data_IF_641288803501
#
_entry.id   IF_641288803501
#
_cell.length_a   1.000
_cell.length_b   1.000
_cell.length_c   1.000
_cell.angle_alpha   90.00
_cell.angle_beta   90.00
_cell.angle_gamma   90.00
#
_symmetry.space_group_name_H-M   'P 1'
#
loop_
_entity.id
_entity.type
_entity.pdbx_description
1 polymer ?
#
# COMPACT_ATOMS: atom_id res chain seq x y z
N UNK A 1 -11.99 39.19 -23.45
CA UNK A 1 -10.89 39.08 -22.90
C UNK A 1 -11.09 37.39 -22.89
N UNK A 2 -9.61 36.93 -22.88
CA UNK A 2 -9.42 35.38 -22.71
C UNK A 2 -9.55 35.39 -21.30
N UNK A 3 -10.00 34.02 -21.05
CA UNK A 3 -9.83 33.61 -19.64
C UNK A 3 -8.21 33.26 -19.27
N UNK A 4 -7.42 33.13 -18.35
CA UNK A 4 -6.35 32.38 -18.08
C UNK A 4 -6.27 30.96 -18.32
N UNK A 5 -5.35 30.61 -19.17
CA UNK A 5 -5.63 29.21 -18.81
C UNK A 5 -4.80 28.76 -17.19
N UNK A 6 -5.68 28.13 -17.20
CA UNK A 6 -4.96 27.27 -15.75
C UNK A 6 -4.01 26.46 -16.23
N UNK A 7 -2.60 26.52 -15.39
CA UNK A 7 -1.45 25.52 -15.63
C UNK A 7 -1.54 24.70 -14.98
N UNK A 8 -2.22 23.67 -15.03
CA UNK A 8 -2.28 22.39 -14.33
C UNK A 8 -0.92 21.67 -13.99
N UNK A 9 -0.23 22.54 -12.68
CA UNK A 9 0.75 21.86 -12.07
C UNK A 9 0.60 20.99 -12.14
N UNK A 10 1.24 19.57 -12.22
CA UNK A 10 0.89 18.51 -11.58
C UNK A 10 1.51 18.49 -9.86
N UNK A 11 0.37 17.95 -9.19
CA UNK A 11 1.10 18.44 -7.95
C UNK A 11 2.21 18.08 -7.61
N UNK A 12 3.35 18.35 -6.88
CA UNK A 12 4.77 17.97 -6.41
C UNK A 12 4.38 16.59 -5.95
N UNK A 13 3.15 15.82 -5.27
CA UNK A 13 3.27 15.20 -4.45
C UNK A 13 1.80 14.38 -4.27
N UNK A 14 2.40 13.09 -4.60
CA UNK A 14 0.81 12.37 -5.37
C UNK A 14 0.02 12.18 -3.78
N UNK A 15 0.96 11.88 -2.77
CA UNK A 15 0.66 11.83 -1.48
C UNK A 15 1.09 11.93 -0.40
N UNK A 16 0.46 13.31 0.60
CA UNK A 16 1.57 13.52 1.86
C UNK A 16 0.30 13.47 3.05
N UNK A 17 1.16 13.29 4.16
CA UNK A 17 0.92 13.10 5.14
C UNK A 17 1.28 14.28 6.18
N UNK A 18 0.81 15.34 7.08
CA UNK A 18 1.32 16.13 7.61
C UNK A 18 1.06 16.38 9.29
N UNK A 19 1.71 15.74 9.83
CA UNK A 19 1.94 15.83 11.62
C UNK A 19 0.28 14.80 12.00
N UNK A 20 0.21 13.45 11.10
CA UNK A 20 -1.16 12.90 10.80
C UNK A 20 -1.14 11.99 12.44
N UNK A 21 -2.19 11.91 13.37
CA UNK A 21 -2.55 10.88 14.04
C UNK A 21 -3.70 10.18 13.59
N UNK A 22 -3.74 8.73 13.55
CA UNK A 22 -4.75 7.85 12.78
C UNK A 22 -4.84 7.14 13.93
N UNK A 23 -6.43 6.61 14.41
CA UNK A 23 -6.77 5.62 15.05
C UNK A 23 -8.59 5.47 14.83
N UNK A 24 -9.04 4.60 15.46
CA UNK A 24 -10.68 4.16 15.42
C UNK A 24 -11.22 4.39 17.34
N UNK A 25 -12.02 5.66 16.55
CA UNK A 25 -12.65 5.72 18.21
C UNK A 25 -11.43 6.99 18.73
N UNK A 26 -11.45 6.37 20.42
CA UNK A 26 -10.76 7.04 21.08
C UNK A 26 -9.32 6.67 21.47
N UNK A 27 -9.03 5.52 20.09
CA UNK A 27 -7.59 4.59 20.03
C UNK A 27 -7.32 5.07 19.10
N UNK A 28 -5.91 6.12 19.33
CA UNK A 28 -5.03 6.35 18.61
C UNK A 28 -3.59 5.15 17.77
N UNK A 29 -3.87 4.55 17.25
CA UNK A 29 -2.65 3.93 16.33
C UNK A 29 -1.35 4.55 15.77
N UNK A 30 -1.51 5.56 15.28
CA UNK A 30 -0.42 6.35 14.91
C UNK A 30 -0.61 7.71 15.30
N UNK A 31 0.83 8.21 15.81
CA UNK A 31 1.14 10.17 16.37
C UNK A 31 1.93 10.56 15.17
N UNK A 32 1.56 11.57 15.07
CA UNK A 32 2.87 12.28 14.41
C UNK A 32 3.69 11.96 13.09
N UNK A 33 2.65 11.47 12.75
CA UNK A 33 3.41 10.67 10.82
C UNK A 33 3.59 11.93 10.17
N UNK A 34 4.67 12.33 9.74
CA UNK A 34 5.14 12.79 8.27
C UNK A 34 5.48 12.22 7.33
N UNK A 35 5.12 12.55 5.93
CA UNK A 35 5.34 11.15 4.71
C UNK A 35 5.60 12.37 3.49
N UNK A 36 6.27 12.06 2.40
CA UNK A 36 5.43 12.16 1.01
C UNK A 36 6.39 11.78 0.61
N UNK A 37 5.44 11.07 -0.88
CA UNK A 37 5.16 10.48 -1.84
C UNK A 37 5.57 11.38 -3.54
N UNK A 38 6.26 10.87 -4.07
CA UNK A 38 6.40 11.93 -5.20
C UNK A 38 6.04 11.19 -6.34
N UNK A 39 5.93 12.17 -7.76
CA UNK A 39 5.23 11.31 -9.09
C UNK A 39 6.64 10.24 -9.38
N UNK A 40 6.20 8.95 -9.75
CA UNK A 40 7.31 8.65 -10.24
C UNK A 40 8.82 7.77 -9.04
N UNK A 41 8.02 7.99 -7.82
CA UNK A 41 8.58 7.62 -6.48
C UNK A 41 8.09 5.85 -6.01
N UNK A 42 9.27 5.17 -5.58
CA UNK A 42 8.44 4.08 -5.41
C UNK A 42 8.92 4.28 -3.78
N UNK A 43 7.87 4.22 -2.84
CA UNK A 43 8.16 4.00 -1.51
C UNK A 43 7.69 3.33 -0.85
N UNK A 44 8.53 2.78 0.27
CA UNK A 44 8.16 1.53 0.94
C UNK A 44 8.03 2.01 2.31
N UNK A 45 6.64 1.49 3.00
CA UNK A 45 6.43 1.68 4.58
C UNK A 45 6.50 0.19 5.11
N UNK A 46 7.26 0.43 6.09
CA UNK A 46 8.02 -1.06 6.72
C UNK A 46 7.21 -1.26 7.99
N UNK A 47 7.38 -2.07 8.74
CA UNK A 47 7.08 -2.02 9.90
C UNK A 47 6.83 -3.59 10.39
N UNK A 48 6.65 -3.77 11.73
CA UNK A 48 5.92 -5.37 12.36
C UNK A 48 4.35 -5.21 12.35
N UNK A 49 4.42 -6.49 12.52
CA UNK A 49 2.16 -6.85 12.62
C UNK A 49 1.80 -6.26 13.40
N UNK A 50 0.96 -4.97 12.75
CA UNK A 50 0.35 -4.14 13.94
C UNK A 50 0.84 -2.89 13.87
N UNK A 51 1.97 -2.68 13.43
CA UNK A 51 2.48 -1.43 13.79
C UNK A 51 1.37 -0.34 13.03
N UNK A 52 0.58 0.11 12.68
CA UNK A 52 -0.34 0.93 11.97
C UNK A 52 -0.37 0.83 10.19
N UNK A 53 0.41 -0.20 9.69
CA UNK A 53 0.63 -0.15 8.35
C UNK A 53 -0.71 0.42 7.28
N UNK A 54 -1.83 -0.84 7.61
CA UNK A 54 -3.07 -0.96 6.72
C UNK A 54 -3.98 0.63 7.30
N UNK A 55 -3.50 1.22 8.75
CA UNK A 55 -4.52 2.34 8.87
C UNK A 55 -3.71 3.49 8.30
N UNK A 56 -2.53 3.14 8.13
CA UNK A 56 -1.95 4.49 6.80
C UNK A 56 -2.72 4.00 5.60
N UNK A 57 -2.58 3.24 5.09
CA UNK A 57 -3.48 3.27 3.79
C UNK A 57 -5.19 3.38 3.30
N UNK A 58 -5.40 2.92 4.88
CA UNK A 58 -7.27 3.32 5.09
C UNK A 58 -7.09 4.83 4.90
N UNK A 59 -6.29 5.55 5.52
CA UNK A 59 -5.98 7.18 5.33
C UNK A 59 -5.83 7.91 3.97
N UNK A 60 -4.99 7.04 3.56
CA UNK A 60 -4.40 7.17 2.38
C UNK A 60 -5.35 7.25 1.07
N UNK A 61 -6.56 6.44 0.95
CA UNK A 61 -7.76 5.85 0.51
C UNK A 61 -9.20 6.82 1.15
N UNK A 62 -8.72 7.05 1.94
CA UNK A 62 -9.80 8.11 2.08
C UNK A 62 -10.80 7.21 3.04
N UNK A 63 -10.72 5.91 3.44
CA UNK A 63 -11.44 5.27 3.93
C UNK A 63 -11.38 5.71 5.86
N UNK A 64 -10.69 5.61 6.08
CA UNK A 64 -10.10 6.57 7.77
C UNK A 64 -9.67 8.20 7.11
N UNK A 65 -10.76 8.79 8.30
CA UNK A 65 -10.28 10.14 8.47
C UNK A 65 -9.18 10.27 9.66
N UNK A 66 -8.30 10.99 9.57
CA UNK A 66 -7.19 11.59 10.35
C UNK A 66 -8.04 12.43 11.64
N UNK A 67 -7.29 11.55 12.72
CA UNK A 67 -7.90 12.47 14.29
C UNK A 67 -7.22 13.54 14.33
N UNK A 68 -5.99 13.87 13.88
CA UNK A 68 -4.73 15.03 13.63
C UNK A 68 -4.00 15.18 12.64
N UNK A 69 -3.60 16.71 12.18
CA UNK A 69 -3.25 16.58 10.70
C UNK A 69 -3.92 16.84 9.68
N UNK A 70 -3.36 16.18 8.14
CA UNK A 70 -4.00 16.57 7.10
C UNK A 70 -3.18 15.04 6.45
N UNK A 71 -3.83 14.47 5.49
CA UNK A 71 -3.80 13.55 4.77
C UNK A 71 -4.21 14.14 3.50
N UNK A 72 -3.07 14.60 2.58
CA UNK A 72 -2.91 14.89 1.31
C UNK A 72 -2.96 13.88 -0.13
N UNK A 73 -4.31 14.21 -0.78
CA UNK A 73 -3.93 13.06 -1.97
C UNK A 73 -4.14 14.04 -3.26
N UNK A 74 -3.14 14.17 -4.12
CA UNK A 74 -3.18 14.87 -5.26
C UNK A 74 -3.46 16.50 -5.22
N UNK A 75 -2.47 16.85 -3.84
CA UNK A 75 -3.07 18.43 -3.39
C UNK A 75 -4.14 18.51 -2.46
N UNK A 76 -5.03 17.47 -2.38
CA UNK A 76 -6.13 17.43 -1.93
C UNK A 76 -6.41 17.36 -0.36
N UNK A 77 -6.93 17.60 0.12
CA UNK A 77 -7.16 17.31 1.74
C UNK A 77 -8.22 16.27 1.80
N UNK A 78 -7.76 15.02 2.04
CA UNK A 78 -8.89 13.79 2.44
C UNK A 78 -10.01 14.13 3.12
N UNK A 79 -9.62 15.03 4.56
CA UNK A 79 -10.82 14.94 5.27
C UNK A 79 -12.18 16.14 5.17
N UNK A 80 -11.79 16.96 4.06
CA UNK A 80 -12.29 18.10 3.21
C UNK A 80 -13.03 17.68 1.97
N UNK A 81 -12.75 16.64 0.56
CA UNK A 81 -13.34 16.40 0.02
C UNK A 81 -14.88 15.97 0.06
N UNK A 82 -15.78 16.25 -1.05
CA UNK A 82 -17.37 15.53 -0.65
C UNK A 82 -16.94 14.29 -1.43
N UNK A 83 -18.35 13.79 -1.11
CA UNK A 83 -18.05 11.87 -1.62
C UNK A 83 -18.12 11.97 -3.32
N UNK A 84 -18.27 13.02 -4.04
CA UNK A 84 -18.04 12.72 -5.44
C UNK A 84 -16.80 13.33 -5.75
N UNK A 85 -15.51 13.96 -5.46
CA UNK A 85 -14.68 14.02 -5.19
C UNK A 85 -13.69 13.41 -4.64
N UNK A 86 -13.92 12.50 -3.53
CA UNK A 86 -13.28 11.10 -3.26
C UNK A 86 -13.45 10.21 -4.25
N UNK A 87 -14.67 9.88 -5.04
CA UNK A 87 -14.70 9.10 -5.57
C UNK A 87 -14.10 9.23 -6.89
N UNK A 88 -13.39 10.22 -7.42
CA UNK A 88 -12.97 10.93 -8.70
C UNK A 88 -11.32 10.88 -8.21
N UNK A 89 -11.17 11.32 -6.99
CA UNK A 89 -9.63 10.83 -6.78
C UNK A 89 -9.35 9.08 -6.34
N UNK A 90 -10.45 8.59 -6.24
CA UNK A 90 -10.10 6.65 -6.03
C UNK A 90 -9.67 6.33 -7.64
N UNK A 91 -10.20 6.92 -8.85
CA UNK A 91 -10.14 6.25 -10.06
C UNK A 91 -8.19 6.62 -10.10
N UNK A 92 -8.09 8.01 -9.77
CA UNK A 92 -6.61 7.95 -10.28
C UNK A 92 -5.58 6.82 -9.07
N UNK A 93 -6.08 6.27 -8.41
CA UNK A 93 -5.57 5.44 -7.46
C UNK A 93 -5.93 4.06 -8.26
N UNK A 94 -4.47 3.43 -8.08
CA UNK A 94 -4.84 1.67 -8.19
C UNK A 94 -4.35 0.99 -6.88
N UNK A 95 -4.96 0.07 -6.26
CA UNK A 95 -4.98 -0.89 -5.05
C UNK A 95 -4.91 -2.21 -5.01
N UNK A 96 -3.55 -2.61 -4.76
CA UNK A 96 -3.67 -3.51 -5.01
C UNK A 96 -3.37 -4.37 -3.58
N UNK A 97 -4.61 -5.54 -3.04
CA UNK A 97 -4.49 -5.60 -1.91
C UNK A 97 -4.41 -6.96 -1.68
N UNK A 98 -3.80 -7.29 -0.03
CA UNK A 98 -3.03 -8.92 -0.09
C UNK A 98 -3.65 -9.78 -1.02
N UNK A 99 -4.97 -10.03 -0.91
CA UNK A 99 -5.13 -11.67 -1.10
C UNK A 99 -5.62 -10.73 -3.07
N UNK A 100 -5.17 -9.66 -3.72
CA UNK A 100 -5.67 -9.46 -4.70
C UNK A 100 -7.51 -9.54 -5.04
N UNK A 101 -7.67 -10.17 -4.25
CA UNK A 101 -9.10 -9.36 -4.20
C UNK A 101 -9.85 -9.71 -5.39
N UNK A 102 -9.51 -11.24 -6.45
CA UNK A 102 -10.27 -11.18 -7.90
C UNK A 102 -11.71 -11.56 -7.55
N UNK A 103 -12.54 -10.91 -8.22
CA UNK A 103 -13.77 -11.88 -8.51
C UNK A 103 -13.94 -13.06 -9.34
N UNK A 104 -14.49 -14.20 -8.00
CA UNK A 104 -14.24 -15.30 -7.98
C UNK A 104 -15.09 -16.21 -9.58
N UNK A 105 -15.99 -15.32 -9.76
CA UNK A 105 -17.11 -15.43 -10.98
C UNK A 105 -16.82 -15.13 -12.13
N UNK A 106 -15.45 -14.11 -12.24
CA UNK A 106 -14.78 -13.46 -13.10
C UNK A 106 -14.03 -14.18 -14.04
N UNK A 107 -13.05 -14.39 -15.09
CA UNK A 107 -12.39 -15.06 -15.83
C UNK A 107 -11.67 -13.97 -15.84
N UNK A 108 -10.10 -13.96 -16.02
CA UNK A 108 -8.87 -13.37 -15.91
C UNK A 108 -8.99 -11.96 -16.15
N UNK A 109 -9.70 -11.64 -17.62
CA UNK A 109 -10.01 -10.73 -18.76
C UNK A 109 -11.11 -9.87 -18.06
N UNK A 110 -12.53 -10.31 -17.55
CA UNK A 110 -13.49 -10.01 -16.58
C UNK A 110 -12.68 -9.26 -15.94
N UNK A 111 -12.43 -9.53 -14.80
CA UNK A 111 -11.27 -8.81 -13.43
C UNK A 111 -10.67 -7.84 -14.55
N UNK A 112 -9.49 -7.69 -15.05
CA UNK A 112 -8.88 -6.63 -15.39
C UNK A 112 -10.02 -5.56 -16.37
N UNK A 113 -10.57 -5.91 -16.86
CA UNK A 113 -11.79 -5.00 -17.65
C UNK A 113 -12.75 -4.47 -17.17
N UNK A 114 -13.02 -4.99 -15.64
CA UNK A 114 -14.07 -4.34 -14.91
C UNK A 114 -14.01 -2.74 -14.60
N UNK A 115 -12.72 -2.44 -13.89
CA UNK A 115 -12.83 -0.88 -13.74
C UNK A 115 -12.78 -0.11 -15.15
N UNK A 116 -12.56 -0.92 -16.04
CA UNK A 116 -12.82 0.18 -17.17
C UNK A 116 -13.71 0.55 -17.76
N UNK A 117 -15.10 -0.87 -17.82
CA UNK A 117 -16.39 -0.34 -17.95
C UNK A 117 -17.13 0.01 -16.83
N UNK A 118 -16.78 0.06 -15.60
CA UNK A 118 -17.57 1.16 -14.27
C UNK A 118 -16.92 2.25 -14.34
N UNK A 119 -15.75 2.63 -14.97
CA UNK A 119 -15.22 4.30 -14.74
C UNK A 119 -15.15 5.43 -15.85
N UNK A 120 -15.05 4.21 -17.07
CA UNK A 120 -15.01 4.93 -18.26
C UNK A 120 -15.98 4.59 -19.30
N UNK A 121 -16.08 5.51 -20.35
CA UNK A 121 -16.99 5.27 -21.91
C UNK A 121 -15.77 4.82 -23.06
N UNK A 122 -15.18 4.22 -22.34
CA UNK A 122 -14.52 2.93 -23.71
C UNK A 122 -15.03 2.25 -24.52
N UNK A 123 -15.11 1.66 -25.62
CA UNK A 123 -15.89 0.99 -26.59
C UNK A 123 -14.93 -0.22 -26.35
N UNK A 124 -15.75 -1.63 -26.46
CA UNK A 124 -15.34 -2.98 -26.18
C UNK A 124 -13.94 -3.14 -26.56
N UNK A 125 -14.18 -2.88 -28.12
CA UNK A 125 -12.17 -2.76 -28.53
C UNK A 125 -11.61 -2.31 -27.74
N UNK A 126 -11.48 -0.66 -27.59
CA UNK A 126 -10.37 -0.39 -26.63
C UNK A 126 -10.23 -1.06 -25.03
N UNK A 127 -11.57 -1.20 -24.94
CA UNK A 127 -11.32 -2.13 -23.43
C UNK A 127 -10.44 -3.15 -23.81
N UNK A 128 -10.97 -4.20 -24.66
CA UNK A 128 -10.22 -5.28 -25.07
C UNK A 128 -8.90 -5.27 -25.28
N UNK A 129 -8.18 -4.52 -25.96
CA UNK A 129 -6.80 -3.67 -26.16
C UNK A 129 -6.18 -3.70 -25.13
N UNK A 130 -6.39 -2.59 -24.38
CA UNK A 130 -6.30 -2.36 -23.08
C UNK A 130 -6.13 -2.92 -22.10
N UNK A 131 -6.77 -4.53 -21.59
CA UNK A 131 -6.67 -5.65 -20.87
C UNK A 131 -5.52 -6.27 -21.42
N UNK A 132 -6.13 -6.97 -22.72
CA UNK A 132 -4.88 -6.97 -23.19
C UNK A 132 -3.35 -6.59 -23.06
N UNK A 133 -3.14 -5.41 -23.10
CA UNK A 133 -2.28 -4.67 -22.41
C UNK A 133 -1.58 -4.87 -21.32
N UNK A 134 -2.11 -4.50 -20.85
CA UNK A 134 -1.52 -4.61 -19.14
C UNK A 134 -1.58 -6.33 -18.67
N UNK A 135 -2.39 -7.04 -19.03
CA UNK A 135 -1.89 -8.38 -18.94
C UNK A 135 -1.05 -8.69 -19.33
N UNK A 136 -0.77 -8.59 -20.77
CA UNK A 136 0.83 -8.60 -21.41
C UNK A 136 1.87 -8.22 -20.59
N UNK A 137 1.83 -6.99 -20.13
CA UNK A 137 2.79 -6.40 -19.04
C UNK A 137 3.33 -7.01 -17.77
N UNK A 138 2.33 -7.99 -17.49
CA UNK A 138 2.04 -8.85 -16.71
C UNK A 138 3.09 -10.31 -16.86
N UNK A 139 2.81 -10.59 -18.13
CA UNK A 139 3.09 -12.00 -18.24
C UNK A 139 1.76 -13.07 -18.54
N UNK A 140 0.61 -12.43 -18.71
CA UNK A 140 -0.55 -13.68 -18.71
C UNK A 140 -1.44 -13.22 -19.92
N UNK A 141 -1.13 -12.63 -21.10
CA UNK A 141 -1.76 -12.15 -22.24
C UNK A 141 -2.71 -13.24 -22.27
N UNK A 142 -2.03 -14.67 -22.72
CA UNK A 142 -2.49 -15.77 -23.28
C UNK A 142 -3.02 -16.61 -21.89
N UNK A 143 -3.31 -15.71 -20.74
CA UNK A 143 -4.30 -16.67 -20.05
C UNK A 143 -5.41 -15.86 -19.82
N UNK A 144 -5.62 -14.44 -20.23
CA UNK A 144 -7.22 -13.76 -20.28
C UNK A 144 -8.44 -14.83 -20.70
N UNK A 145 -8.37 -15.40 -20.85
CA UNK A 145 -10.19 -16.62 -21.26
C UNK A 145 -10.35 -17.62 -19.67
N UNK A 146 -9.29 -17.72 -19.07
CA UNK A 146 -8.74 -18.57 -17.94
C UNK A 146 -9.33 -18.41 -16.94
N UNK A 147 -10.26 -19.23 -16.08
CA UNK A 147 -11.37 -18.65 -15.03
C UNK A 147 -9.96 -18.80 -13.69
N UNK A 148 -10.46 -17.82 -12.25
CA UNK A 148 -9.26 -17.44 -11.36
C UNK A 148 -9.15 -18.53 -10.82
N UNK A 149 -9.84 -19.69 -10.63
CA UNK A 149 -9.88 -21.11 -10.32
C UNK A 149 -8.63 -22.20 -10.81
N UNK A 150 -8.44 -21.79 -11.97
CA UNK A 150 -7.27 -22.24 -13.17
C UNK A 150 -6.02 -22.27 -13.20
N UNK A 151 -5.83 -20.37 -12.59
CA UNK A 151 -5.10 -19.96 -12.17
C UNK A 151 -4.13 -20.16 -10.56
N UNK A 152 -2.79 -20.20 -10.43
CA UNK A 152 -2.10 -20.31 -9.52
C UNK A 152 -2.28 -18.99 -8.81
N UNK A 153 -2.06 -18.67 -7.54
CA UNK A 153 -1.72 -17.52 -6.70
C UNK A 153 -0.89 -16.74 -6.67
N UNK A 154 0.48 -16.97 -7.84
CA UNK A 154 1.39 -16.13 -8.39
C UNK A 154 0.65 -15.73 -9.08
N UNK A 155 0.30 -16.28 -10.24
CA UNK A 155 -0.79 -15.74 -11.44
C UNK A 155 -2.09 -14.86 -11.10
N UNK A 156 -2.71 -14.99 -10.23
CA UNK A 156 -3.87 -14.71 -9.39
C UNK A 156 -3.61 -13.13 -9.03
N UNK A 157 -1.74 -13.17 -8.21
CA UNK A 157 -1.74 -11.63 -7.80
C UNK A 157 -1.18 -10.67 -9.01
N UNK A 158 -0.56 -11.12 -9.72
CA UNK A 158 -0.32 -10.59 -11.39
C UNK A 158 -1.62 -10.01 -12.37
N UNK A 159 -2.74 -10.63 -12.09
CA UNK A 159 -3.86 -10.54 -12.67
C UNK A 159 -4.08 -8.97 -11.32
N UNK A 160 -4.71 -9.23 -10.43
CA UNK A 160 -4.57 -8.64 -9.86
C UNK A 160 -3.83 -7.05 -9.52
N UNK A 161 -2.80 -7.30 -10.11
CA UNK A 161 -1.65 -6.05 -10.21
C UNK A 161 -2.59 -5.39 -11.81
N UNK A 162 -2.39 -6.42 -12.81
CA UNK A 162 -3.26 -5.64 -14.08
C UNK A 162 -4.19 -4.86 -14.01
N UNK A 163 -5.22 -5.21 -12.95
CA UNK A 163 -6.71 -4.78 -12.73
C UNK A 163 -6.17 -3.00 -12.15
N UNK A 164 -4.87 -3.52 -11.36
CA UNK A 164 -4.84 -2.14 -10.28
C UNK A 164 -3.88 -0.98 -11.57
N UNK A 165 -4.01 -1.30 -12.44
CA UNK A 165 -3.25 -0.27 -12.98
C UNK A 165 -3.42 -0.05 -14.24
N UNK A 166 -4.95 -0.92 -15.11
CA UNK A 166 -5.46 -0.62 -16.13
C UNK A 166 -6.43 0.67 -16.48
N UNK A 167 -6.64 1.23 -15.47
CA UNK A 167 -6.84 2.97 -15.42
C UNK A 167 -5.76 4.06 -15.40
N UNK A 168 -4.11 3.34 -15.49
CA UNK A 168 -3.44 3.85 -15.70
C UNK A 168 -3.11 5.16 -14.44
N UNK A 169 -3.33 4.84 -13.07
CA UNK A 169 -3.28 5.02 -12.31
C UNK A 169 -2.08 6.59 -11.85
N UNK A 170 -2.18 7.23 -10.98
CA UNK A 170 -0.62 8.65 -10.73
C UNK A 170 -0.74 7.93 -9.26
N UNK A 171 -1.28 7.35 -8.95
CA UNK A 171 -0.59 6.56 -7.22
C UNK A 171 -1.55 5.03 -7.09
N UNK A 172 -0.08 4.33 -6.69
CA UNK A 172 -0.26 3.07 -7.08
C UNK A 172 0.08 2.67 -5.36
N UNK A 173 -1.12 2.03 -4.12
CA UNK A 173 -1.71 1.47 -2.94
C UNK A 173 -0.91 -0.41 -3.23
N UNK A 174 0.04 -0.69 -2.56
CA UNK A 174 0.24 -1.94 -2.59
C UNK A 174 -0.14 -2.73 -1.09
N UNK A 175 -0.57 -3.17 -0.98
CA UNK A 175 -0.79 -4.10 0.43
C UNK A 175 -0.41 -6.02 0.67
N UNK A 176 1.26 -5.43 1.07
CA UNK A 176 1.80 -6.92 1.37
C UNK A 176 1.93 -7.40 0.07
N UNK A 177 2.41 -6.74 -1.11
CA UNK A 177 2.53 -7.59 -2.41
C UNK A 177 3.82 -8.30 -2.86
N UNK A 178 4.33 -8.93 -1.82
CA UNK A 178 4.93 -10.26 -1.77
C UNK A 178 4.26 -11.33 -0.11
N UNK A 179 3.72 -11.42 0.37
CA UNK A 179 2.72 -12.28 0.78
C UNK A 179 2.61 -13.33 0.52
N UNK A 180 3.44 -14.69 0.70
CA UNK A 180 2.76 -16.08 0.70
C UNK A 180 3.31 -16.24 -0.73
N UNK A 181 4.49 -15.63 -1.30
CA UNK A 181 5.18 -16.07 -2.93
C UNK A 181 6.09 -16.85 -2.59
N UNK A 182 6.38 -17.69 -3.64
CA UNK A 182 7.63 -18.22 -3.37
C UNK A 182 8.72 -17.40 -3.82
N UNK A 183 9.99 -17.52 -3.42
CA UNK A 183 11.31 -16.53 -3.90
C UNK A 183 11.37 -16.63 -5.37
N UNK A 184 10.89 -17.19 -6.53
CA UNK A 184 11.09 -17.18 -7.45
C UNK A 184 9.87 -16.06 -8.00
N UNK A 185 8.91 -16.43 -7.48
CA UNK A 185 7.58 -14.73 -7.49
C UNK A 185 8.03 -13.62 -6.95
N UNK A 186 8.08 -13.45 -6.07
CA UNK A 186 8.93 -12.33 -5.07
C UNK A 186 9.75 -11.76 -5.85
N UNK A 187 10.64 -12.04 -6.37
CA UNK A 187 11.81 -11.13 -7.52
C UNK A 187 10.89 -10.83 -8.45
N UNK A 188 9.71 -11.87 -8.94
CA UNK A 188 8.97 -11.12 -10.34
C UNK A 188 8.09 -10.12 -10.14
N UNK A 189 7.56 -9.97 -9.29
CA UNK A 189 6.54 -8.94 -8.32
C UNK A 189 7.48 -7.99 -8.00
N UNK A 190 8.50 -8.29 -7.63
CA UNK A 190 9.55 -6.69 -7.18
C UNK A 190 9.64 -5.94 -8.60
N UNK A 191 10.15 -6.99 -9.41
CA UNK A 191 10.48 -6.26 -10.84
C UNK A 191 9.48 -5.47 -11.59
N UNK A 192 8.22 -6.52 -11.35
CA UNK A 192 7.21 -5.50 -12.10
C UNK A 192 6.29 -4.45 -11.68
N UNK A 193 6.29 -4.16 -9.53
CA UNK A 193 6.26 -2.79 -9.43
C UNK A 193 7.06 -1.96 -9.72
N UNK A 194 8.32 -2.38 -10.12
CA UNK A 194 9.63 -1.20 -10.02
C UNK A 194 9.35 -0.74 -11.92
N UNK A 195 9.03 -1.85 -12.40
CA UNK A 195 8.84 -1.94 -14.10
C UNK A 195 7.57 -0.87 -14.66
N UNK A 196 6.42 -1.05 -13.34
CA UNK A 196 5.08 -0.28 -13.53
C UNK A 196 5.18 0.87 -13.10
N UNK A 197 6.14 1.54 -12.33
CA UNK A 197 6.28 3.10 -11.79
C UNK A 197 7.16 3.39 -12.52
N UNK A 198 8.17 2.75 -13.08
CA UNK A 198 8.98 3.65 -14.00
C UNK A 198 8.23 3.68 -15.76
N UNK A 199 7.47 3.04 -16.30
CA UNK A 199 6.79 3.15 -17.25
C UNK A 199 5.37 4.09 -17.63
N UNK A 200 4.80 3.92 -16.02
CA UNK A 200 3.60 4.59 -15.63
C UNK A 200 3.97 6.40 -15.51
N UNK A 201 5.07 6.13 -14.82
CA UNK A 201 5.40 7.66 -14.19
C UNK A 201 4.89 7.55 -12.85
N UNK A 202 4.22 6.79 -12.04
CA UNK A 202 3.04 6.92 -11.21
C UNK A 202 3.75 6.44 -10.12
N UNK A 203 3.78 7.23 -8.70
CA UNK A 203 3.84 7.26 -7.59
C UNK A 203 3.67 5.52 -7.08
N UNK A 204 4.40 5.09 -6.36
CA UNK A 204 3.88 3.41 -5.80
C UNK A 204 4.51 3.80 -4.17
N UNK A 205 3.62 3.18 -3.25
CA UNK A 205 3.34 2.46 -1.80
C UNK A 205 3.46 1.48 -1.76
N UNK A 206 4.25 0.76 -1.26
CA UNK A 206 4.43 -0.69 -0.70
C UNK A 206 3.99 -0.18 1.08
N UNK A 207 3.33 -1.05 1.82
CA UNK A 207 3.25 -1.56 2.76
C UNK A 207 3.07 -3.14 2.45
N UNK A 208 4.47 -3.46 3.45
CA UNK A 208 5.17 -4.99 3.92
C UNK A 208 5.90 -4.68 4.66
N UNK A 209 5.94 -5.73 4.91
CA UNK A 209 7.36 -6.03 6.26
C UNK A 209 8.38 -7.07 5.69
N UNK A 210 8.69 -7.33 4.16
CA UNK A 210 9.63 -7.62 3.60
C UNK A 210 10.54 -6.77 3.07
N UNK A 211 11.99 -6.66 3.87
CA UNK A 211 12.93 -5.88 3.68
C UNK A 211 13.79 -6.27 2.31
N UNK A 212 14.02 -7.40 2.04
CA UNK A 212 14.80 -7.73 1.32
C UNK A 212 14.56 -7.20 -0.56
N UNK A 213 13.05 -7.66 -0.73
CA UNK A 213 12.52 -7.77 -2.29
C UNK A 213 12.07 -5.67 -1.76
N UNK A 214 11.45 -5.03 -0.87
CA UNK A 214 11.65 -3.46 -0.80
C UNK A 214 12.34 -2.69 -1.24
N UNK A 215 13.60 -2.83 -0.48
CA UNK A 215 14.99 -2.47 -0.22
C UNK A 215 15.55 -2.52 -1.97
N UNK A 216 15.01 -3.26 -2.62
CA UNK A 216 15.81 -3.81 -3.85
C UNK A 216 14.98 -2.89 -5.23
N UNK A 217 13.80 -2.11 -4.70
CA UNK A 217 12.72 -1.52 -5.36
C UNK A 217 12.54 -0.05 -5.37
N UNK A 218 13.09 -0.07 -4.12
CA UNK A 218 12.22 1.39 -3.29
C UNK A 218 13.05 2.37 -3.22
N UNK A 219 13.00 3.52 -3.76
CA UNK A 219 13.40 4.68 -3.77
C UNK A 219 13.76 5.64 -2.26
N UNK A 220 12.24 5.34 -1.55
CA UNK A 220 12.73 5.66 -0.09
C UNK A 220 11.53 4.54 0.54
N UNK A 221 12.38 4.70 2.06
CA UNK A 221 11.63 3.41 3.21
C UNK A 221 11.31 4.55 4.75
N UNK A 222 9.84 4.22 4.91
CA UNK A 222 9.50 4.42 5.89
C UNK A 222 9.32 3.57 7.40
N UNK A 223 10.13 3.64 8.40
CA UNK A 223 9.70 2.21 9.02
C UNK A 223 9.40 2.62 10.36
N UNK A 224 7.81 2.21 10.06
CA UNK A 224 6.49 2.60 11.19
C UNK A 224 6.98 1.56 12.78
N UNK A 225 7.34 2.07 13.49
CA UNK A 225 7.19 1.52 15.15
C UNK A 225 6.88 1.96 16.41
N UNK A 226 6.02 1.26 17.02
CA UNK A 226 5.43 1.72 18.56
C UNK A 226 4.82 3.04 17.90
N UNK A 227 3.88 2.81 16.93
CA UNK A 227 3.02 3.99 17.09
C UNK A 227 3.23 5.24 16.10
N UNK A 228 4.71 5.43 15.85
CA UNK A 228 5.34 6.45 15.18
C UNK A 228 6.39 6.15 14.05
N UNK A 229 6.97 7.12 13.42
CA UNK A 229 8.12 6.94 12.52
C UNK A 229 9.04 6.31 13.47
N UNK A 230 9.97 5.65 13.12
CA UNK A 230 11.03 4.98 13.84
C UNK A 230 12.24 5.33 12.85
N UNK A 231 11.97 5.43 11.99
CA UNK A 231 13.30 6.13 10.88
C UNK A 231 12.88 5.91 9.24
N UNK A 232 13.44 7.04 8.78
CA UNK A 232 13.03 7.46 6.92
C UNK A 232 14.34 7.62 6.46
N UNK A 233 14.17 7.11 5.36
CA UNK A 233 15.79 7.29 4.34
C UNK A 233 15.51 6.58 3.27
N UNK A 234 16.59 6.40 2.13
CA UNK A 234 16.90 5.64 1.24
C UNK A 234 17.40 3.90 1.92
N UNK A 235 17.41 2.72 0.90
CA UNK A 235 17.54 2.10 1.20
C UNK A 235 19.16 1.62 1.88
N UNK A 236 19.52 2.75 1.44
CA UNK A 236 21.33 2.38 1.65
C UNK A 236 21.38 3.17 3.22
N UNK A 237 20.83 4.53 3.63
CA UNK A 237 20.55 5.11 4.71
C UNK A 237 20.49 4.34 5.75
N UNK A 238 19.58 3.75 5.54
CA UNK A 238 18.27 2.41 6.64
C UNK A 238 19.51 1.29 6.74
N UNK A 239 20.31 0.79 5.76
CA UNK A 239 21.09 -0.49 5.85
C UNK A 239 22.38 0.03 7.12
N UNK A 240 22.68 1.50 6.68
CA UNK A 240 23.97 2.10 7.48
C UNK A 240 23.21 2.64 9.16
N UNK A 241 22.13 2.23 9.27
CA UNK A 241 21.73 3.06 10.50
C UNK A 241 22.44 2.34 11.56
N UNK A 242 22.23 3.02 13.04
CA UNK A 242 23.02 2.61 14.32
C UNK A 242 21.84 2.19 15.07
N UNK A 243 20.75 2.46 14.66
CA UNK A 243 19.70 2.82 15.91
C UNK A 243 19.19 0.99 16.06
N UNK A 244 18.79 0.72 17.04
CA UNK A 244 18.60 -0.51 17.82
C UNK A 244 17.72 -1.12 17.41
N UNK A 245 16.42 -0.03 17.30
CA UNK A 245 15.51 -0.85 16.52
C UNK A 245 15.59 -1.13 14.98
N UNK A 246 15.91 -0.39 13.82
CA UNK A 246 16.68 -0.44 12.65
C UNK A 246 17.11 -1.09 12.65
N UNK A 247 17.66 -1.62 13.04
CA UNK A 247 18.85 -2.95 13.15
C UNK A 247 18.21 -3.94 13.69
N UNK A 248 17.49 -4.41 14.58
CA UNK A 248 16.57 -5.44 14.93
C UNK A 248 15.03 -5.85 13.81
N UNK A 249 14.46 -4.57 13.32
CA UNK A 249 13.93 -4.87 12.08
C UNK A 249 14.61 -5.50 10.87
N UNK A 250 15.68 -4.68 10.14
CA UNK A 250 16.28 -4.99 9.26
C UNK A 250 16.52 -6.53 9.06
N UNK A 251 17.34 -6.93 10.03
CA UNK A 251 17.97 -8.40 9.88
C UNK A 251 17.25 -9.39 10.48
N UNK A 252 16.14 -9.34 11.34
CA UNK A 252 14.76 -9.76 11.92
C UNK A 252 15.48 -10.86 13.62
N UNK A 253 16.26 -9.76 14.18
CA UNK A 253 16.97 -10.20 15.27
C UNK A 253 15.89 -10.32 16.34
N UNK A 254 15.92 -11.56 17.17
CA UNK A 254 14.78 -12.03 18.01
C UNK A 254 14.88 -11.00 19.49
N UNK A 255 16.25 -10.82 19.77
CA UNK A 255 16.68 -9.73 20.83
C UNK A 255 16.62 -8.02 20.48
N UNK A 256 16.13 -7.48 21.21
CA UNK A 256 15.91 -5.74 20.71
C UNK A 256 15.41 -5.37 21.34
N UNK A 257 14.73 -3.81 21.27
CA UNK A 257 13.74 -2.71 21.52
C UNK A 257 12.23 -3.45 21.37
N UNK A 258 12.28 -4.28 20.55
CA UNK A 258 10.52 -5.01 20.64
C UNK A 258 11.19 -6.21 21.21
N UNK A 259 10.70 -6.29 22.45
CA UNK A 259 10.43 -7.30 23.45
C UNK A 259 9.85 -8.74 23.05
N UNK A 260 10.31 -9.67 23.04
CA UNK A 260 9.37 -10.86 22.61
C UNK A 260 8.05 -11.26 23.72
N UNK A 261 8.56 -11.11 24.76
CA UNK A 261 7.45 -10.94 25.87
C UNK A 261 6.30 -9.95 25.82
N UNK A 262 5.29 -10.44 26.04
CA UNK A 262 4.25 -9.52 26.13
C UNK A 262 4.84 -8.59 27.87
N UNK A 263 4.43 -7.26 28.11
CA UNK A 263 4.58 -6.78 28.99
C UNK A 263 3.35 -7.05 30.29
N UNK A 264 4.30 -7.80 31.26
CA UNK A 264 3.01 -7.95 32.15
C UNK A 264 2.42 -6.28 32.68
N UNK A 265 1.04 -5.99 32.71
CA UNK A 265 0.00 -5.02 32.90
C UNK A 265 -0.18 -4.61 33.82
N UNK A 266 -0.86 -3.62 34.24
CA UNK A 266 -1.41 -3.61 35.78
C UNK A 266 -2.74 -4.01 35.77
N UNK A 267 -3.22 -4.61 34.75
CA UNK A 267 -4.69 -5.29 34.19
C UNK A 267 -4.45 -6.86 34.29
N UNK A 268 -3.34 -7.41 34.00
CA UNK A 268 -2.30 -8.65 34.18
C UNK A 268 -3.04 -8.75 35.39
N UNK A 269 -2.08 -8.34 36.40
CA UNK A 269 -1.60 -8.33 37.73
C UNK A 269 -2.84 -8.55 38.96
N UNK A 270 -3.61 -7.44 38.49
CA UNK A 270 -5.26 -7.66 39.10
C UNK A 270 -5.84 -8.74 38.48
N UNK A 271 -6.12 -9.50 37.13
CA UNK A 271 -6.64 -10.38 37.43
C UNK A 271 -6.08 -11.92 37.26
N UNK A 272 -4.44 -12.26 37.38
CA UNK A 272 -3.41 -12.91 37.88
C UNK A 272 -3.84 -13.24 39.73
N UNK A 273 -4.26 -11.81 40.74
CA UNK A 273 -4.74 -11.97 41.88
C UNK A 273 -6.08 -12.95 42.05
N UNK A 274 -6.80 -12.50 41.50
CA UNK A 274 -8.35 -12.98 41.06
C UNK A 274 -8.18 -14.65 40.53
N UNK A 275 -7.51 -15.03 39.76
CA UNK A 275 -7.02 -15.94 39.68
C UNK A 275 -6.54 -16.93 40.92
N UNK A 276 -6.10 -16.16 41.92
CA UNK A 276 -4.73 -17.12 42.61
C UNK A 276 -6.18 -17.07 44.46
N UNK A 277 -7.02 -16.28 44.19
CA UNK A 277 -8.06 -16.19 45.45
C UNK A 277 -9.39 -17.28 45.07
N UNK A 278 -9.40 -17.55 43.33
CA UNK A 278 -10.34 -18.97 43.11
C UNK A 278 -10.26 -20.16 43.73
N UNK A 279 -8.62 -20.50 43.71
CA UNK A 279 -8.00 -21.58 44.21
C UNK A 279 -7.86 -22.24 45.73
N UNK A 280 -8.26 -20.68 46.54
CA UNK A 280 -7.59 -20.73 48.38
C UNK A 280 -9.56 -21.25 48.48
#
# INVERSE_FOLDING_TARGET
MPMPAQTSSTPEFALRLEGVALGYGDFTVLRDISMDVRAGQVVAIMGGSGSGKTTLLRAATGQLTAQQGRVLAFGQDMAHVSPAELQTLRTRMGVLFQQGALFTDLNVFENVAFPLREHTRLEETEVTERVLDKLDAVGLRAAAHLKVSEISGGMARRVALARAVVLEPELILYDEPFAGLDPISLGITARLIRSLADRLGCASVLITHDVQESFSIADQVYLVGQGKLAAAGSPETLSASQDPYVQQFLKGEPDGPVAFQYPETPAFQKWLSQQKGRRA
#
